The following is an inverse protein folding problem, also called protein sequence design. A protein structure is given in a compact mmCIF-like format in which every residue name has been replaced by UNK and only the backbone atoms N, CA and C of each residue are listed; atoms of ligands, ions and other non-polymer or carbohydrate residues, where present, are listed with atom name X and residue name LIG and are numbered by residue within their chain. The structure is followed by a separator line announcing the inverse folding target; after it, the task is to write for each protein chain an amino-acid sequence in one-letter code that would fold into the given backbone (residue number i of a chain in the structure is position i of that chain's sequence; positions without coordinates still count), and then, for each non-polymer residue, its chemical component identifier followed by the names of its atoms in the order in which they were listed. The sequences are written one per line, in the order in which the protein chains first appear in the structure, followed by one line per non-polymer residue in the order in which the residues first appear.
data_IF_056916935845
#
_entry.id   IF_056916935845
#
_cell.length_a   1.000
_cell.length_b   1.000
_cell.length_c   1.000
_cell.angle_alpha   90.00
_cell.angle_beta   90.00
_cell.angle_gamma   90.00
#
_symmetry.space_group_name_H-M   'P 1'
#
loop_
_entity.id
_entity.type
_entity.pdbx_description
1 polymer ?
#
# COMPACT_ATOMS: atom_id res chain seq x y z
N UNK A 1 17.75 -24.75 -28.00
CA UNK A 1 19.17 -26.40 -28.24
C UNK A 1 19.91 -25.71 -29.36
N UNK A 2 20.85 -24.16 -28.68
CA UNK A 2 22.09 -23.82 -29.74
C UNK A 2 23.21 -24.36 -29.06
N UNK A 3 23.97 -25.37 -29.64
CA UNK A 3 24.97 -26.27 -29.74
C UNK A 3 26.45 -25.00 -29.65
N UNK A 4 26.54 -24.31 -28.66
CA UNK A 4 27.99 -23.87 -29.17
C UNK A 4 29.62 -24.60 -28.94
N UNK A 5 29.61 -24.36 -30.23
CA UNK A 5 30.99 -24.99 -30.25
C UNK A 5 32.39 -24.28 -29.92
N UNK A 6 32.88 -25.63 -29.04
CA UNK A 6 34.14 -24.84 -28.37
C UNK A 6 35.27 -25.27 -29.34
N UNK A 7 35.62 -24.40 -30.12
CA UNK A 7 36.92 -24.16 -31.11
C UNK A 7 38.15 -24.22 -29.86
N UNK A 8 38.82 -25.69 -30.21
CA UNK A 8 40.26 -25.88 -29.51
C UNK A 8 40.92 -25.66 -30.44
N UNK A 9 41.75 -24.44 -30.64
CA UNK A 9 42.92 -23.61 -31.49
C UNK A 9 44.20 -25.15 -30.76
N UNK A 10 44.17 -25.93 -31.07
CA UNK A 10 45.70 -26.95 -31.20
C UNK A 10 46.89 -25.80 -31.45
N UNK A 11 47.82 -25.70 -30.62
CA UNK A 11 49.28 -24.98 -31.19
C UNK A 11 50.13 -26.24 -31.13
N UNK A 12 50.35 -26.43 -32.31
CA UNK A 12 51.66 -27.74 -32.58
C UNK A 12 53.03 -27.07 -32.15
N UNK A 13 53.61 -27.35 -31.18
CA UNK A 13 54.59 -27.13 -30.47
C UNK A 13 55.78 -27.84 -31.55
N UNK A 14 56.72 -27.24 -32.69
CA UNK A 14 57.99 -28.11 -32.89
C UNK A 14 59.01 -28.24 -32.29
N UNK A 15 59.47 -28.98 -31.67
CA UNK A 15 60.83 -29.48 -31.20
C UNK A 15 61.67 -29.46 -32.32
N UNK A 16 62.84 -28.57 -31.90
CA UNK A 16 64.21 -28.46 -32.77
C UNK A 16 64.75 -28.91 -31.77
N UNK A 17 65.58 -29.87 -31.66
CA UNK A 17 66.95 -30.53 -30.64
C UNK A 17 68.23 -30.15 -30.94
N UNK A 18 68.54 -29.23 -30.05
CA UNK A 18 70.10 -28.71 -30.42
C UNK A 18 70.58 -28.53 -28.76
N UNK A 19 71.19 -29.28 -28.01
CA UNK A 19 72.57 -29.81 -27.18
C UNK A 19 72.88 -28.48 -25.96
N UNK A 20 73.05 -28.79 -25.28
CA UNK A 20 73.56 -28.56 -24.13
C UNK A 20 73.83 -27.10 -23.51
N UNK A 21 73.39 -26.87 -22.15
CA UNK A 21 73.91 -25.97 -21.00
C UNK A 21 73.64 -24.90 -20.91
N UNK A 22 72.37 -24.61 -20.09
CA UNK A 22 72.64 -23.95 -19.26
C UNK A 22 71.06 -23.80 -18.38
N UNK A 23 71.44 -24.34 -17.02
CA UNK A 23 69.84 -24.61 -16.32
C UNK A 23 68.93 -23.48 -15.53
N UNK A 24 68.50 -22.68 -16.88
CA UNK A 24 67.33 -21.84 -16.68
C UNK A 24 66.28 -22.16 -17.70
N UNK A 25 65.02 -22.73 -16.78
CA UNK A 25 63.79 -22.79 -17.77
C UNK A 25 63.29 -21.99 -18.16
N UNK A 26 62.81 -21.70 -19.56
CA UNK A 26 62.19 -20.40 -19.52
C UNK A 26 61.17 -20.88 -18.68
N UNK A 27 60.77 -19.97 -17.96
CA UNK A 27 59.73 -19.68 -17.34
C UNK A 27 58.45 -19.05 -18.51
N UNK A 28 57.92 -20.24 -19.24
CA UNK A 28 56.32 -20.16 -19.77
C UNK A 28 55.43 -18.94 -19.62
N UNK A 29 55.00 -17.78 -20.03
CA UNK A 29 54.14 -17.41 -18.87
C UNK A 29 52.86 -17.62 -19.27
N UNK A 30 52.31 -18.03 -18.13
CA UNK A 30 51.35 -18.55 -17.95
C UNK A 30 50.00 -17.97 -18.72
N UNK A 31 48.88 -17.90 -19.79
CA UNK A 31 48.17 -17.21 -20.13
C UNK A 31 47.73 -16.25 -19.25
N UNK A 32 47.65 -15.50 -19.21
CA UNK A 32 46.46 -14.52 -18.21
C UNK A 32 45.48 -14.82 -18.70
N UNK A 33 44.68 -15.70 -17.69
CA UNK A 33 43.23 -15.54 -17.61
C UNK A 33 42.65 -14.12 -18.16
N UNK A 34 41.69 -14.36 -19.36
CA UNK A 34 41.28 -13.37 -19.72
C UNK A 34 40.02 -13.10 -18.93
N UNK A 35 39.70 -11.88 -18.41
CA UNK A 35 38.59 -11.02 -17.28
C UNK A 35 37.26 -11.64 -18.02
N UNK A 36 36.58 -12.09 -17.42
CA UNK A 36 35.28 -12.42 -17.71
C UNK A 36 34.09 -11.98 -16.66
N UNK A 37 33.07 -11.23 -17.08
CA UNK A 37 31.93 -10.31 -16.26
C UNK A 37 30.64 -11.13 -17.13
N UNK A 38 29.42 -11.34 -16.74
CA UNK A 38 28.25 -11.65 -17.17
C UNK A 38 27.19 -11.22 -16.23
N UNK A 39 26.01 -10.63 -16.66
CA UNK A 39 24.66 -10.05 -15.94
C UNK A 39 23.77 -10.76 -16.61
N UNK A 40 22.56 -11.56 -15.55
CA UNK A 40 21.47 -12.02 -15.93
C UNK A 40 20.31 -11.41 -16.72
N UNK A 41 20.67 -10.07 -16.16
CA UNK A 41 19.51 -8.98 -16.38
C UNK A 41 20.05 -7.70 -16.56
N UNK A 42 19.65 -6.92 -17.94
CA UNK A 42 20.02 -5.54 -17.60
C UNK A 42 18.50 -4.82 -17.16
N UNK A 43 17.78 -5.02 -16.69
CA UNK A 43 17.04 -4.10 -16.22
C UNK A 43 16.18 -5.21 -15.20
N UNK A 44 15.78 -4.03 -14.29
CA UNK A 44 15.21 -4.63 -12.70
C UNK A 44 13.40 -3.29 -12.41
N UNK A 45 12.53 -3.79 -12.57
CA UNK A 45 11.37 -3.02 -12.35
C UNK A 45 10.68 -3.35 -11.10
N UNK A 46 10.62 -2.15 -10.01
CA UNK A 46 10.09 -2.76 -8.50
C UNK A 46 8.32 -1.59 -8.64
N UNK A 47 7.92 -2.24 -7.78
CA UNK A 47 6.88 -1.90 -7.24
C UNK A 47 6.73 -0.75 -6.24
N UNK A 48 5.74 0.53 -6.33
CA UNK A 48 6.17 0.95 -5.45
C UNK A 48 6.06 1.06 -4.26
N UNK A 49 5.52 0.36 -3.56
CA UNK A 49 5.52 0.18 -2.15
C UNK A 49 6.80 -0.76 -1.74
N UNK A 50 7.67 -0.91 -2.34
CA UNK A 50 9.19 -1.37 -2.30
C UNK A 50 9.10 -3.29 -2.21
N UNK A 51 10.26 -3.67 -3.13
CA UNK A 51 10.05 -5.22 -2.65
C UNK A 51 12.20 -5.76 -3.30
N UNK A 52 12.22 -6.72 -2.89
CA UNK A 52 13.31 -7.61 -2.72
C UNK A 52 13.66 -7.96 -4.63
N UNK A 53 14.50 -8.09 -5.69
CA UNK A 53 14.97 -8.51 -6.50
C UNK A 53 16.39 -8.85 -6.68
N UNK A 54 16.63 -9.93 -6.82
CA UNK A 54 17.73 -11.03 -7.36
C UNK A 54 18.47 -10.61 -8.58
N UNK A 55 19.83 -9.86 -8.84
CA UNK A 55 20.45 -9.76 -9.98
C UNK A 55 21.93 -11.47 -9.64
N UNK A 56 22.13 -12.29 -10.77
CA UNK A 56 23.31 -12.99 -11.28
C UNK A 56 24.47 -12.53 -11.53
N UNK A 57 25.08 -12.42 -11.34
CA UNK A 57 26.80 -12.26 -11.68
C UNK A 57 27.46 -13.50 -11.79
N UNK A 58 28.12 -13.68 -12.91
CA UNK A 58 29.48 -14.78 -13.00
C UNK A 58 30.43 -14.08 -14.06
N UNK A 59 31.50 -14.48 -12.99
CA UNK A 59 32.60 -13.38 -13.05
C UNK A 59 33.82 -14.78 -12.84
N UNK A 60 35.15 -14.00 -13.14
CA UNK A 60 36.66 -14.88 -12.85
C UNK A 60 37.36 -14.28 -12.40
N UNK A 61 36.92 -12.77 -11.85
CA UNK A 61 38.29 -11.58 -11.04
C UNK A 61 36.99 -11.62 -10.06
N UNK A 62 37.93 -11.09 -9.19
CA UNK A 62 36.72 -10.23 -7.89
C UNK A 62 35.97 -9.10 -8.45
N UNK A 63 34.77 -9.22 -7.72
CA UNK A 63 33.69 -8.09 -8.43
C UNK A 63 33.63 -7.39 -6.98
N UNK A 64 32.79 -6.03 -7.64
CA UNK A 64 31.61 -4.88 -6.66
C UNK A 64 30.91 -4.60 -7.51
N UNK A 65 29.88 -4.54 -6.69
CA UNK A 65 28.49 -3.77 -7.01
C UNK A 65 28.20 -2.24 -6.71
N UNK A 66 27.73 -1.32 -6.75
CA UNK A 66 27.36 -0.14 -6.50
C UNK A 66 26.16 0.46 -7.37
N UNK A 67 25.78 1.71 -6.53
CA UNK A 67 24.64 2.43 -6.82
C UNK A 67 24.74 3.89 -6.37
N UNK A 68 24.08 5.19 -6.83
CA UNK A 68 24.33 6.47 -6.31
C UNK A 68 22.89 6.80 -5.48
N UNK A 69 21.82 5.43 -5.84
CA UNK A 69 20.83 6.08 -5.10
C UNK A 69 20.30 5.74 -3.55
N UNK A 70 20.11 6.42 -3.18
CA UNK A 70 19.87 6.30 -1.23
C UNK A 70 18.72 5.23 -1.02
N UNK A 71 17.82 5.04 -2.14
CA UNK A 71 16.85 4.07 -1.86
C UNK A 71 16.48 2.95 -2.13
N UNK A 72 17.97 2.69 -2.22
CA UNK A 72 18.79 1.17 -3.13
C UNK A 72 19.36 0.92 -2.22
N UNK A 73 19.18 -0.89 -1.51
CA UNK A 73 20.33 -1.63 -0.77
C UNK A 73 20.80 -2.46 -1.40
N UNK A 74 21.73 -2.17 -1.33
CA UNK A 74 22.60 -3.54 -2.13
C UNK A 74 23.63 -4.67 -0.91
N UNK A 75 23.19 -5.94 -1.57
CA UNK A 75 23.53 -7.13 -0.71
C UNK A 75 23.87 -8.65 -1.03
N UNK A 76 25.25 -8.94 -1.30
CA UNK A 76 26.32 -8.14 -0.88
C UNK A 76 27.34 -7.42 -1.96
N UNK A 77 27.56 -5.96 -1.39
CA UNK A 77 28.11 -5.19 -2.16
C UNK A 77 29.41 -5.75 -3.23
N UNK A 78 30.56 -6.98 -2.71
CA UNK A 78 31.76 -7.34 -3.25
C UNK A 78 31.27 -8.72 -2.89
N UNK A 79 32.33 -9.27 -3.46
CA UNK A 79 32.36 -11.13 -3.81
C UNK A 79 33.79 -11.40 -4.30
N UNK A 80 34.13 -12.62 -4.33
CA UNK A 80 35.36 -13.60 -4.97
C UNK A 80 34.68 -14.14 -6.16
N UNK A 81 35.34 -14.18 -7.22
CA UNK A 81 34.82 -14.91 -8.38
C UNK A 81 33.98 -16.16 -8.33
N UNK A 82 33.17 -16.25 -9.17
CA UNK A 82 32.59 -17.76 -8.87
C UNK A 82 31.44 -17.65 -10.29
N UNK A 83 30.57 -18.36 -10.49
CA UNK A 83 29.24 -18.47 -11.31
C UNK A 83 28.11 -18.21 -10.17
N UNK A 84 26.72 -17.93 -10.97
CA UNK A 84 25.56 -17.51 -10.33
C UNK A 84 25.38 -16.72 -9.16
N UNK A 85 26.44 -16.37 -8.67
CA UNK A 85 26.46 -15.31 -7.30
C UNK A 85 25.69 -14.26 -7.38
N UNK A 86 24.54 -14.49 -6.33
CA UNK A 86 23.74 -13.60 -6.18
C UNK A 86 23.49 -12.29 -5.64
N UNK A 87 23.07 -11.21 -5.76
CA UNK A 87 23.07 -10.03 -5.45
C UNK A 87 21.80 -9.49 -5.02
N UNK A 88 21.88 -9.01 -3.95
CA UNK A 88 19.92 -8.61 -3.37
C UNK A 88 20.03 -7.51 -3.62
N UNK A 89 18.86 -6.92 -4.53
CA UNK A 89 18.65 -5.41 -4.56
C UNK A 89 17.48 -5.05 -4.03
N UNK A 90 17.68 -4.37 -2.75
CA UNK A 90 16.24 -4.09 -2.15
C UNK A 90 15.77 -2.46 -2.63
N UNK A 91 14.53 -2.44 -2.94
CA UNK A 91 14.02 -0.87 -2.72
C UNK A 91 13.20 -0.62 -2.22
N UNK A 92 13.38 0.57 -1.19
CA UNK A 92 12.68 1.03 -0.07
C UNK A 92 11.55 1.56 -1.22
N UNK A 93 9.98 2.09 -0.44
CA UNK A 93 8.96 2.62 -0.63
C UNK A 93 9.31 3.77 -1.26
N UNK A 94 8.63 4.05 -2.80
CA UNK A 94 8.96 5.31 -3.51
C UNK A 94 7.15 6.07 -2.92
N UNK A 95 7.71 7.26 -2.14
CA UNK A 95 6.61 8.01 -1.50
C UNK A 95 6.38 8.96 -2.51
N UNK A 96 7.26 9.39 -3.57
CA UNK A 96 6.83 10.29 -4.30
C UNK A 96 5.78 10.24 -5.69
N UNK A 97 4.99 11.24 -6.74
CA UNK A 97 4.49 11.40 -6.86
C UNK A 97 4.97 11.25 -8.62
N UNK A 98 5.78 10.49 -8.89
CA UNK A 98 7.00 9.81 -9.96
C UNK A 98 7.49 8.43 -9.76
N UNK A 99 7.49 8.36 -11.12
CA UNK A 99 8.65 7.26 -11.14
C UNK A 99 9.79 7.50 -10.81
N UNK A 100 10.56 6.73 -10.28
CA UNK A 100 12.18 7.07 -9.82
C UNK A 100 13.08 5.85 -10.95
N UNK A 101 14.24 6.46 -10.92
CA UNK A 101 14.98 5.04 -11.87
C UNK A 101 16.29 5.36 -10.82
N UNK A 102 17.28 4.35 -11.08
CA UNK A 102 18.62 4.86 -10.85
C UNK A 102 19.14 3.71 -11.65
N UNK A 103 20.99 3.15 -11.22
CA UNK A 103 21.51 2.41 -12.02
C UNK A 103 22.27 1.70 -10.85
N UNK A 104 22.10 0.15 -11.16
CA UNK A 104 23.39 -0.79 -10.81
C UNK A 104 24.36 -0.80 -11.29
N UNK A 105 26.01 -0.52 -10.31
CA UNK A 105 26.57 -0.81 -11.72
C UNK A 105 27.85 -2.04 -10.82
N UNK A 106 27.95 -2.84 -11.67
CA UNK A 106 28.68 -4.28 -11.42
C UNK A 106 30.14 -3.85 -12.09
N UNK A 107 31.38 -3.64 -11.43
CA UNK A 107 32.76 -4.03 -12.11
C UNK A 107 33.22 -5.66 -11.23
N UNK A 108 33.98 -6.16 -12.68
CA UNK A 108 35.08 -7.22 -12.47
C UNK A 108 36.21 -6.67 -12.92
N UNK A 109 37.65 -6.65 -12.52
CA UNK A 109 38.48 -5.97 -12.99
C UNK A 109 38.14 -4.90 -13.22
N UNK A 110 38.73 -4.82 -15.27
CA UNK A 110 38.29 -4.12 -15.78
C UNK A 110 37.00 -4.11 -17.13
N UNK A 111 36.58 -4.43 -16.68
CA UNK A 111 35.03 -4.61 -16.97
C UNK A 111 34.34 -4.24 -16.10
N UNK A 112 33.11 -3.89 -16.76
CA UNK A 112 32.12 -3.09 -15.71
C UNK A 112 30.61 -3.28 -17.16
N UNK A 113 29.35 -3.98 -15.79
CA UNK A 113 28.24 -3.80 -16.34
C UNK A 113 27.39 -3.23 -15.68
N UNK A 114 26.15 -2.93 -16.10
CA UNK A 114 24.85 -1.80 -15.62
C UNK A 114 23.22 -2.95 -15.59
N UNK A 115 22.82 -2.45 -14.64
CA UNK A 115 21.95 -2.88 -14.46
C UNK A 115 20.49 -1.75 -14.43
N UNK A 116 19.63 -1.24 -15.12
CA UNK A 116 18.63 0.22 -15.04
C UNK A 116 18.19 -0.56 -14.14
N UNK A 117 17.25 0.12 -13.20
CA UNK A 117 16.38 -0.14 -12.18
C UNK A 117 15.11 1.39 -12.15
N UNK A 118 14.03 1.11 -12.54
CA UNK A 118 12.92 1.80 -12.51
C UNK A 118 11.97 1.28 -11.02
N UNK A 119 11.57 2.43 -10.35
CA UNK A 119 10.22 1.69 -9.45
C UNK A 119 8.78 2.72 -9.77
N UNK A 120 7.87 2.08 -9.92
CA UNK A 120 7.02 2.86 -9.84
C UNK A 120 6.32 3.59 -9.22
N UNK A 121 5.96 4.96 -9.37
CA UNK A 121 4.94 5.72 -8.62
C UNK A 121 4.18 4.99 -7.32
N UNK A 122 3.36 5.69 -6.41
CA UNK A 122 2.16 5.31 -5.64
C UNK A 122 1.13 4.92 -6.90
N UNK A 123 0.42 4.05 -7.12
CA UNK A 123 -1.10 4.19 -7.51
C UNK A 123 -1.59 5.54 -7.23
N UNK A 124 -1.34 6.26 -8.02
CA UNK A 124 -2.35 7.55 -8.06
C UNK A 124 -3.99 7.12 -8.11
N UNK A 125 -4.79 6.80 -7.53
CA UNK A 125 -6.39 6.84 -7.36
C UNK A 125 -6.53 7.70 -8.57
N UNK A 126 -7.25 7.16 -9.89
CA UNK A 126 -7.52 7.50 -11.40
C UNK A 126 -8.37 9.08 -11.02
N UNK A 127 -7.67 9.91 -11.03
CA UNK A 127 -8.66 11.10 -11.36
C UNK A 127 -9.88 10.86 -11.24
N UNK A 128 -10.86 11.46 -10.54
CA UNK A 128 -12.09 10.93 -10.46
C UNK A 128 -12.88 11.51 -12.25
N UNK A 129 -12.86 10.63 -12.82
CA UNK A 129 -13.94 10.65 -14.33
C UNK A 129 -14.72 12.07 -13.97
N UNK A 130 -15.10 12.22 -15.33
CA UNK A 130 -16.18 13.53 -15.66
C UNK A 130 -17.98 12.49 -14.78
N UNK A 131 -17.99 11.21 -14.30
CA UNK A 131 -19.05 11.24 -13.64
C UNK A 131 -18.34 10.28 -11.91
N UNK A 132 -17.75 10.77 -11.69
CA UNK A 132 -17.02 10.66 -10.12
C UNK A 132 -17.34 12.25 -9.55
N UNK A 133 -17.85 11.79 -8.18
CA UNK A 133 -18.32 12.89 -7.62
C UNK A 133 -17.48 13.58 -6.77
N UNK A 134 -16.07 13.56 -7.33
CA UNK A 134 -14.65 14.30 -6.64
C UNK A 134 -15.05 15.88 -7.25
N UNK A 135 -15.68 15.49 -8.05
CA UNK A 135 -15.86 17.38 -8.84
C UNK A 135 -16.78 18.10 -8.78
N UNK A 136 -17.91 16.76 -8.43
CA UNK A 136 -19.16 17.17 -8.36
C UNK A 136 -19.26 18.41 -6.68
N UNK A 137 -20.00 19.46 -7.34
CA UNK A 137 -20.69 20.74 -6.26
C UNK A 137 -21.58 20.04 -5.71
N UNK A 138 -22.49 19.19 -5.67
CA UNK A 138 -23.52 18.87 -5.34
C UNK A 138 -23.53 16.86 -4.84
N UNK A 139 -24.60 16.40 -4.25
CA UNK A 139 -24.88 15.33 -4.24
C UNK A 139 -26.08 14.34 -3.61
N UNK A 140 -26.93 13.65 -4.64
CA UNK A 140 -28.20 13.58 -4.18
C UNK A 140 -27.91 12.59 -3.24
N UNK A 141 -28.48 12.50 -2.03
CA UNK A 141 -28.74 11.26 -1.37
C UNK A 141 -29.53 9.82 -1.66
N UNK A 142 -29.50 8.86 -2.12
CA UNK A 142 -30.55 8.14 -2.08
C UNK A 142 -31.43 7.61 -1.09
N UNK A 143 -32.37 6.81 -1.83
CA UNK A 143 -33.83 6.88 -0.99
C UNK A 143 -33.99 5.39 0.30
N UNK A 144 -33.14 4.73 0.16
CA UNK A 144 -32.93 3.78 1.01
C UNK A 144 -31.16 4.00 1.10
N UNK A 145 -31.07 3.47 2.69
CA UNK A 145 -29.98 3.44 3.92
C UNK A 145 -29.16 1.80 3.14
N UNK A 146 -28.03 2.21 3.39
CA UNK A 146 -27.03 0.82 3.10
C UNK A 146 -27.96 -0.28 4.46
N UNK A 147 -28.27 -1.50 4.08
CA UNK A 147 -29.10 -2.27 4.75
C UNK A 147 -28.31 -3.18 5.84
N UNK A 148 -26.81 -3.45 5.40
CA UNK A 148 -25.81 -4.03 6.24
C UNK A 148 -24.25 -3.62 5.84
N UNK A 149 -23.94 -3.69 7.24
CA UNK A 149 -22.29 -3.08 6.87
C UNK A 149 -21.54 -3.74 5.86
N UNK A 150 -21.68 -4.72 5.58
CA UNK A 150 -21.00 -5.54 3.93
C UNK A 150 -21.60 -4.82 2.97
N UNK A 151 -22.82 -3.83 3.01
CA UNK A 151 -23.33 -3.59 1.87
C UNK A 151 -22.67 -1.93 1.54
N UNK A 152 -21.56 -1.82 2.74
CA UNK A 152 -20.54 -0.92 2.09
C UNK A 152 -19.72 -0.99 1.03
N UNK A 153 -19.66 -0.21 -0.04
CA UNK A 153 -19.03 -0.55 -1.23
C UNK A 153 -17.49 0.09 -1.35
N UNK A 154 -16.38 -0.86 -1.87
CA UNK A 154 -15.13 -0.05 -1.80
C UNK A 154 -15.33 1.69 -2.81
N UNK A 155 -14.27 2.72 -2.34
CA UNK A 155 -15.02 3.62 -3.75
C UNK A 155 -16.51 3.89 -3.94
N UNK A 156 -16.94 4.05 -2.98
CA UNK A 156 -18.88 4.61 -3.42
C UNK A 156 -18.55 5.58 -2.08
N UNK A 157 -19.66 6.61 -2.21
CA UNK A 157 -19.88 8.12 -1.80
C UNK A 157 -20.91 7.93 -0.60
N UNK A 158 -20.82 7.94 0.13
CA UNK A 158 -21.89 7.69 1.65
C UNK A 158 -22.34 9.70 2.01
N UNK A 159 -23.43 9.45 3.08
CA UNK A 159 -23.48 10.09 4.06
C UNK A 159 -23.63 9.33 5.03
N UNK A 160 -23.42 10.04 6.26
CA UNK A 160 -23.28 9.29 7.67
C UNK A 160 -24.19 9.98 8.91
N UNK A 161 -25.71 9.38 9.07
CA UNK A 161 -26.36 10.23 10.40
C UNK A 161 -26.28 9.52 11.24
N UNK A 162 -26.58 10.29 12.48
CA UNK A 162 -26.66 9.66 13.62
C UNK A 162 -28.02 9.10 13.93
N UNK A 163 -28.12 7.77 13.99
CA UNK A 163 -29.82 7.44 14.67
C UNK A 163 -30.36 7.74 15.34
N UNK A 164 -29.60 8.74 16.69
CA UNK A 164 -30.11 9.26 17.71
C UNK A 164 -30.58 10.67 17.35
N UNK A 165 -29.73 11.16 16.29
CA UNK A 165 -30.58 12.98 15.84
C UNK A 165 -30.46 12.72 14.90
N UNK A 166 -31.99 12.47 14.15
CA UNK A 166 -32.49 11.98 12.98
C UNK A 166 -31.80 13.13 11.93
N UNK A 167 -31.28 14.30 12.25
CA UNK A 167 -31.09 15.36 11.27
C UNK A 167 -29.79 15.47 11.45
N UNK A 168 -28.60 14.82 12.46
CA UNK A 168 -27.61 15.16 12.27
C UNK A 168 -26.27 14.21 11.65
N UNK A 169 -25.74 15.00 10.63
CA UNK A 169 -25.14 13.69 9.73
C UNK A 169 -23.68 14.33 9.62
N UNK A 170 -22.33 13.71 9.62
CA UNK A 170 -21.28 13.67 9.58
C UNK A 170 -20.68 14.73 8.84
N UNK A 171 -20.00 15.63 8.73
CA UNK A 171 -19.67 16.99 8.08
C UNK A 171 -18.03 17.08 8.57
N UNK A 172 -17.40 17.25 7.49
CA UNK A 172 -16.17 18.11 7.19
C UNK A 172 -16.22 19.75 7.77
N UNK A 173 -15.66 20.97 9.13
CA UNK A 173 -15.40 21.29 9.25
C UNK A 173 -14.15 22.27 9.70
N UNK A 174 -13.12 23.13 9.29
CA UNK A 174 -11.90 23.44 9.51
C UNK A 174 -10.80 22.08 9.67
N UNK A 175 -10.85 21.19 8.47
CA UNK A 175 -10.10 19.91 8.31
C UNK A 175 -10.40 18.75 9.20
N UNK A 176 -11.54 18.97 10.12
CA UNK A 176 -11.76 17.90 10.94
C UNK A 176 -13.26 17.12 11.00
N UNK A 177 -13.66 15.86 11.39
CA UNK A 177 -14.90 15.31 11.41
C UNK A 177 -15.61 15.84 12.19
N UNK A 178 -16.62 16.44 12.18
CA UNK A 178 -17.72 16.88 12.87
C UNK A 178 -19.37 16.15 12.68
N UNK A 179 -19.73 16.64 13.54
CA UNK A 179 -21.39 16.55 13.10
C UNK A 179 -21.93 17.89 12.82
N UNK A 180 -23.14 18.18 12.11
CA UNK A 180 -23.97 19.63 11.59
C UNK A 180 -25.42 18.41 11.82
N UNK A 181 -26.50 19.50 11.77
CA UNK A 181 -27.58 19.31 11.13
C UNK A 181 -27.90 19.79 9.77
N UNK A 182 -28.64 18.43 9.36
CA UNK A 182 -28.52 18.57 7.84
C UNK A 182 -30.15 17.70 7.41
N UNK A 183 -31.29 18.59 6.91
CA UNK A 183 -32.19 17.65 6.76
C UNK A 183 -32.70 17.92 5.22
N UNK A 184 -31.44 18.18 4.39
CA UNK A 184 -31.35 17.78 3.23
C UNK A 184 -31.35 16.54 2.28
N UNK A 185 -31.51 16.66 1.16
CA UNK A 185 -31.43 15.44 0.17
C UNK A 185 -30.41 15.61 -0.82
N UNK A 186 -29.75 16.66 -0.73
CA UNK A 186 -28.77 17.33 -1.72
C UNK A 186 -27.64 17.70 -0.92
N UNK A 187 -26.87 17.11 -1.22
CA UNK A 187 -25.34 17.77 0.00
C UNK A 187 -24.20 18.20 -0.90
N UNK A 188 -23.72 19.10 -0.16
CA UNK A 188 -21.94 20.14 -0.44
C UNK A 188 -21.00 18.36 -0.10
N UNK A 189 -20.02 18.98 -0.79
CA UNK A 189 -18.82 18.13 -0.79
C UNK A 189 -18.28 17.77 1.01
N UNK A 190 -18.95 19.08 1.56
CA UNK A 190 -18.14 18.71 3.29
C UNK A 190 -19.07 17.68 4.24
N UNK A 191 -20.63 16.95 3.50
CA UNK A 191 -21.22 15.95 4.23
C UNK A 191 -20.76 14.48 3.60
N UNK A 192 -20.14 14.99 2.53
CA UNK A 192 -20.15 13.52 1.54
C UNK A 192 -18.53 12.81 2.05
N UNK A 193 -18.14 11.36 2.06
CA UNK A 193 -17.44 10.70 2.61
C UNK A 193 -17.18 9.50 1.58
N UNK A 194 -16.05 9.01 1.26
CA UNK A 194 -15.95 7.96 0.34
C UNK A 194 -15.02 6.95 0.97
N UNK A 195 -16.25 5.83 0.83
CA UNK A 195 -15.44 4.42 2.07
C UNK A 195 -14.20 3.96 0.95
N UNK A 196 -13.15 3.68 1.77
CA UNK A 196 -11.95 3.09 0.84
C UNK A 196 -12.12 1.39 1.71
N UNK A 197 -12.60 0.67 0.84
CA UNK A 197 -12.37 -0.26 1.81
C UNK A 197 -11.58 -1.40 2.09
N UNK A 198 -11.17 -2.31 3.12
CA UNK A 198 -9.94 -2.95 3.90
C UNK A 198 -10.37 -3.63 4.52
N UNK A 199 -11.14 -5.11 4.00
CA UNK A 199 -11.60 -5.73 4.90
C UNK A 199 -10.62 -6.85 5.79
N UNK A 200 -9.36 -6.96 5.20
CA UNK A 200 -7.64 -7.31 6.01
C UNK A 200 -7.48 -6.96 7.64
N UNK A 201 -8.45 -5.76 7.80
CA UNK A 201 -8.46 -4.89 8.79
C UNK A 201 -9.66 -5.75 9.80
N UNK A 202 -10.18 -6.61 9.32
CA UNK A 202 -11.74 -7.09 10.44
C UNK A 202 -10.90 -7.69 11.21
N UNK A 203 -11.82 -7.70 12.58
CA UNK A 203 -10.77 -8.75 13.45
C UNK A 203 -12.32 -9.45 13.25
N UNK A 204 -11.35 -11.17 12.60
CA UNK A 204 -12.31 -12.44 12.01
C UNK A 204 -12.81 -13.54 13.33
N UNK A 205 -12.43 -12.84 14.45
CA UNK A 205 -12.70 -13.44 16.19
C UNK A 205 -14.08 -13.20 15.99
N UNK A 206 -14.68 -11.99 15.94
CA UNK A 206 -16.35 -11.64 16.05
C UNK A 206 -17.38 -12.21 14.75
N UNK A 207 -16.69 -12.59 13.51
CA UNK A 207 -17.42 -12.74 12.40
C UNK A 207 -18.12 -13.78 12.15
N UNK A 208 -18.44 -14.22 13.48
CA UNK A 208 -19.41 -15.47 13.36
C UNK A 208 -21.37 -15.27 12.47
N UNK A 209 -21.33 -13.45 12.57
CA UNK A 209 -22.48 -13.36 11.51
C UNK A 209 -22.42 -12.38 10.60
N UNK A 210 -21.17 -12.66 9.84
CA UNK A 210 -20.85 -12.13 8.46
C UNK A 210 -21.45 -10.98 7.26
N UNK A 211 -21.60 -9.87 8.77
CA UNK A 211 -22.35 -8.50 8.22
C UNK A 211 -21.67 -7.33 8.62
N UNK A 212 -20.01 -7.50 8.33
CA UNK A 212 -18.79 -6.58 8.59
C UNK A 212 -18.69 -5.66 7.50
N UNK A 213 -18.30 -4.98 7.71
CA UNK A 213 -17.01 -4.09 6.98
C UNK A 213 -16.25 -3.19 7.16
N UNK A 214 -15.06 -3.37 7.23
CA UNK A 214 -13.77 -2.31 7.90
C UNK A 214 -13.34 -1.15 6.70
N UNK A 215 -12.66 -0.38 6.44
CA UNK A 215 -12.75 0.77 5.90
C UNK A 215 -12.31 1.75 6.59
N UNK A 216 -10.83 2.86 5.46
CA UNK A 216 -10.88 4.29 6.00
C UNK A 216 -11.75 5.11 5.54
N UNK A 217 -12.03 6.10 5.67
CA UNK A 217 -13.08 7.74 5.20
C UNK A 217 -12.04 8.73 4.54
N UNK A 218 -12.50 9.02 3.38
CA UNK A 218 -12.16 10.10 2.88
C UNK A 218 -12.66 11.21 2.87
N UNK A 219 -13.18 12.13 3.10
CA UNK A 219 -13.59 13.70 2.54
C UNK A 219 -13.70 13.95 1.53
N UNK A 220 -14.98 14.40 0.80
CA UNK A 220 -14.78 14.57 -0.65
C UNK A 220 -14.38 16.32 -0.74
N UNK A 221 -14.50 16.82 0.33
CA UNK A 221 -14.17 18.41 0.38
C UNK A 221 -12.74 18.75 0.58
N UNK A 222 -11.95 17.48 1.80
CA UNK A 222 -10.72 17.91 1.79
C UNK A 222 -9.38 17.16 0.51
N UNK A 223 -10.06 16.15 0.22
CA UNK A 223 -9.21 14.86 -0.53
C UNK A 223 -8.58 14.48 0.55
N UNK A 224 -9.14 14.01 1.72
CA UNK A 224 -7.87 13.62 2.80
C UNK A 224 -8.95 12.50 3.57
N UNK A 225 -7.92 11.70 3.68
CA UNK A 225 -8.79 10.84 5.09
C UNK A 225 -8.70 11.05 6.44
N UNK A 226 -9.49 10.61 7.48
CA UNK A 226 -9.71 10.35 8.63
C UNK A 226 -8.78 10.13 9.33
N UNK A 227 -7.65 10.28 10.58
CA UNK A 227 -6.76 10.11 11.39
C UNK A 227 -7.76 9.72 12.92
N UNK A 228 -6.35 9.43 13.46
CA UNK A 228 -6.77 9.25 15.03
C UNK A 228 -7.50 10.14 15.56
N UNK A 229 -7.06 11.59 15.40
CA UNK A 229 -7.74 12.40 16.58
C UNK A 229 -9.13 13.42 15.47
N UNK A 230 -9.53 12.34 14.92
CA UNK A 230 -10.61 13.25 13.67
C UNK A 230 -10.11 14.20 12.85
N UNK A 231 -8.67 14.54 12.79
CA UNK A 231 -8.84 15.48 11.49
C UNK A 231 -8.91 15.09 10.29
N UNK A 232 -9.44 15.74 8.96
CA UNK A 232 -9.21 15.02 7.71
C UNK A 232 -8.25 15.50 7.12
N UNK A 233 -7.09 15.34 7.78
CA UNK A 233 -5.72 15.22 6.92
C UNK A 233 -4.50 13.78 6.53
N UNK A 234 -4.74 13.20 6.80
CA UNK A 234 -4.06 11.80 6.89
C UNK A 234 -3.81 11.94 4.93
N UNK A 235 -3.08 10.47 4.55
CA UNK A 235 -3.06 10.20 3.49
C UNK A 235 -3.53 8.03 3.93
N UNK A 236 -3.85 7.84 3.30
CA UNK A 236 -4.46 6.23 3.51
C UNK A 236 -3.27 5.60 4.73
N UNK A 237 -2.15 5.67 4.03
CA UNK A 237 -1.00 4.87 4.63
C UNK A 237 -1.40 5.10 6.44
N UNK A 238 -1.86 6.43 6.74
CA UNK A 238 -2.35 6.95 7.98
C UNK A 238 -3.15 7.32 8.27
N UNK A 239 -4.02 6.48 7.43
CA UNK A 239 -5.77 6.86 8.06
C UNK A 239 -6.16 6.12 9.07
N UNK A 240 -7.05 6.75 10.11
CA UNK A 240 -8.02 6.02 10.61
C UNK A 240 -8.31 4.61 10.28
N UNK A 241 -9.04 3.61 10.12
CA UNK A 241 -9.68 2.14 10.05
C UNK A 241 -10.84 2.44 10.68
N UNK A 242 -12.17 2.06 10.25
CA UNK A 242 -12.79 1.74 11.18
C UNK A 242 -13.65 0.53 10.51
N UNK A 243 -14.39 0.03 11.88
CA UNK A 243 -14.90 -1.30 11.56
C UNK A 243 -16.59 -1.29 11.59
N UNK A 244 -17.41 -1.93 11.28
CA UNK A 244 -18.63 -1.39 10.92
C UNK A 244 -19.30 -2.86 10.67
N UNK A 245 -20.34 -2.96 11.84
CA UNK A 245 -21.04 -4.06 12.47
C UNK A 245 -22.94 -3.38 12.15
N UNK A 246 -23.25 -4.45 11.95
CA UNK A 246 -24.95 -4.83 12.10
C UNK A 246 -25.25 -4.62 13.76
N UNK A 247 -25.83 -3.38 13.72
CA UNK A 247 -26.59 -3.11 15.31
C UNK A 247 -27.14 -4.94 15.87
N UNK A 248 -26.63 -5.06 16.71
CA UNK A 248 -27.22 -6.26 17.43
C UNK A 248 -28.32 -5.95 18.45
N UNK A 249 -29.40 -4.82 17.98
CA UNK A 249 -30.48 -5.19 19.12
C UNK A 249 -31.06 -6.06 19.21
N UNK A 250 -31.60 -5.78 20.53
CA UNK A 250 -32.28 -7.31 21.39
C UNK A 250 -33.24 -7.49 20.44
N UNK A 251 -33.53 -8.79 21.03
CA UNK A 251 -34.71 -9.78 20.14
C UNK A 251 -35.63 -8.78 19.63
N UNK A 252 -36.57 -8.00 20.12
CA UNK A 252 -37.51 -7.15 20.22
C UNK A 252 -37.48 -6.15 19.46
N UNK A 253 -36.61 -5.80 18.38
CA UNK A 253 -36.15 -4.42 17.03
C UNK A 253 -35.74 -5.64 15.88
N UNK A 254 -36.52 -6.45 15.16
CA UNK A 254 -36.46 -6.81 13.95
C UNK A 254 -36.21 -6.43 12.73
N UNK A 255 -36.14 -4.85 13.08
CA UNK A 255 -36.44 -3.65 11.64
C UNK A 255 -35.50 -3.05 11.66
N UNK A 256 -34.10 -3.04 12.70
CA UNK A 256 -33.07 -2.30 12.59
C UNK A 256 -31.62 -2.89 11.70
N UNK A 257 -31.98 -3.46 10.54
CA UNK A 257 -30.53 -3.93 9.77
C UNK A 257 -29.92 -3.08 9.04
N UNK A 258 -30.81 -1.57 9.18
CA UNK A 258 -29.88 -0.49 8.37
C UNK A 258 -29.24 0.45 9.29
N UNK A 259 -29.12 -0.07 10.63
CA UNK A 259 -28.50 0.48 11.90
C UNK A 259 -27.21 -0.22 12.24
N UNK A 260 -25.95 0.71 12.30
CA UNK A 260 -24.66 0.26 12.05
C UNK A 260 -24.24 1.11 13.36
N UNK A 261 -23.37 -0.28 13.80
CA UNK A 261 -22.34 0.14 14.97
C UNK A 261 -21.05 0.43 14.56
N UNK A 262 -20.40 1.30 14.70
CA UNK A 262 -18.76 2.08 13.98
C UNK A 262 -17.76 1.58 15.81
N UNK A 263 -17.10 0.84 14.98
CA UNK A 263 -15.84 0.99 15.92
C UNK A 263 -14.30 1.03 15.34
N UNK A 264 -13.74 1.07 15.98
CA UNK A 264 -11.83 1.68 16.05
C UNK A 264 -11.56 -0.02 15.64
N UNK A 265 -10.61 -0.01 14.26
CA UNK A 265 -9.82 -0.92 14.24
C UNK A 265 -8.58 -0.69 14.80
N UNK A 266 -7.93 -2.22 15.15
CA UNK A 266 -8.68 -3.46 15.68
C UNK A 266 -9.75 -3.37 16.59
N UNK A 267 -10.26 -4.27 16.28
CA UNK A 267 -11.19 -4.77 17.79
C UNK A 267 -10.86 -5.51 18.25
N UNK A 268 -10.40 -6.04 19.68
CA UNK A 268 -9.38 -6.72 20.46
C UNK A 268 -10.77 -7.37 21.43
N UNK A 269 -10.25 -8.24 22.16
CA UNK A 269 -11.16 -9.05 22.53
C UNK A 269 -11.36 -8.04 24.35
N UNK A 270 -10.02 -7.06 24.31
CA UNK A 270 -9.79 -6.33 25.68
C UNK A 270 -10.46 -4.76 25.08
N UNK A 271 -10.57 -4.78 24.02
CA UNK A 271 -10.59 -3.11 23.12
C UNK A 271 -11.33 -2.98 22.53
N UNK A 272 -12.88 -2.74 22.85
CA UNK A 272 -13.85 -2.40 21.48
C UNK A 272 -14.48 -0.92 22.05
N UNK A 273 -13.81 -0.05 21.38
CA UNK A 273 -13.75 1.24 21.36
C UNK A 273 -14.99 1.35 20.10
N UNK A 274 -16.43 1.88 20.42
CA UNK A 274 -17.10 2.51 19.15
C UNK A 274 -17.40 3.64 19.26
N UNK A 275 -17.50 4.70 18.33
CA UNK A 275 -17.70 6.02 17.89
C UNK A 275 -18.81 6.37 18.42
N UNK A 276 -18.95 7.38 19.72
CA UNK A 276 -20.17 8.50 20.10
C UNK A 276 -19.83 9.19 19.67
N UNK A 277 -21.26 10.26 19.34
CA UNK A 277 -21.56 11.28 19.29
C UNK A 277 -21.92 11.44 20.80
N UNK A 278 -21.21 12.53 21.59
CA UNK A 278 -21.45 12.72 22.98
C UNK A 278 -20.95 14.15 22.95
N UNK A 279 -22.35 15.37 24.26
CA UNK A 279 -21.66 16.32 24.14
C UNK A 279 -20.82 17.06 23.32
N UNK A 280 -22.03 16.97 21.37
CA UNK A 280 -21.17 18.02 20.56
C UNK A 280 -20.34 17.71 19.74
N UNK A 281 -19.73 15.99 20.42
CA UNK A 281 -18.61 16.07 20.29
C UNK A 281 -18.42 14.37 19.46
N UNK A 282 -17.58 13.84 18.77
CA UNK A 282 -17.34 12.63 18.24
C UNK A 282 -16.32 12.16 18.53
N UNK A 283 -16.21 10.72 19.75
CA UNK A 283 -15.43 10.32 20.45
C UNK A 283 -15.56 8.90 20.33
N UNK A 284 -14.23 8.73 20.93
CA UNK A 284 -14.02 6.72 21.27
C UNK A 284 -14.33 6.59 22.81
N UNK A 285 -15.43 5.51 22.58
CA UNK A 285 -15.28 5.15 24.01
C UNK A 285 -15.87 3.55 24.25
N UNK A 286 -15.49 3.19 25.29
CA UNK A 286 -15.86 1.68 25.89
C UNK A 286 -17.19 1.44 25.84
N UNK A 287 -17.65 0.17 25.95
CA UNK A 287 -19.46 -0.36 26.25
C UNK A 287 -19.42 0.34 27.85
N UNK A 288 -18.66 0.77 28.18
CA UNK A 288 -19.09 1.51 29.62
C UNK A 288 -19.42 2.67 29.76
N UNK A 289 -18.47 3.67 28.68
CA UNK A 289 -19.77 5.22 28.50
C UNK A 289 -21.10 5.21 28.27
N UNK A 290 -21.67 4.22 28.51
CA UNK A 290 -23.24 4.19 28.28
C UNK A 290 -24.21 4.26 29.52
N UNK A 291 -23.50 5.17 30.07
CA UNK A 291 -24.54 5.44 32.02
C UNK A 291 -24.41 6.82 31.98
N UNK A 292 -25.39 7.70 31.29
CA UNK A 292 -25.70 8.78 31.88
C UNK A 292 -27.28 8.98 30.89
N UNK A 293 -28.46 8.11 31.79
CA UNK A 293 -29.87 8.41 31.60
C UNK A 293 -30.13 7.39 30.60
N UNK A 294 -30.26 6.14 30.76
CA UNK A 294 -30.92 4.86 29.79
C UNK A 294 -31.41 4.90 28.13
N UNK A 295 -30.28 6.03 27.58
CA UNK A 295 -30.59 6.39 25.94
C UNK A 295 -29.32 6.29 25.36
N UNK A 296 -28.17 5.53 26.09
CA UNK A 296 -26.90 5.61 25.69
C UNK A 296 -26.30 5.17 24.14
N UNK A 297 -27.01 3.92 24.43
CA UNK A 297 -26.87 2.74 23.25
C UNK A 297 -27.37 3.49 21.65
N UNK A 298 -27.78 4.57 21.74
CA UNK A 298 -28.80 4.98 20.66
C UNK A 298 -27.54 5.85 20.26
N UNK A 299 -26.46 6.51 20.87
CA UNK A 299 -25.16 7.65 20.34
C UNK A 299 -24.18 7.27 19.57
N UNK A 300 -24.10 5.50 19.46
CA UNK A 300 -23.31 5.43 19.02
C UNK A 300 -23.87 4.85 17.79
N UNK A 301 -24.89 4.50 17.23
CA UNK A 301 -26.13 3.92 15.77
C UNK A 301 -26.11 4.81 14.83
N UNK A 302 -25.57 4.65 14.09
CA UNK A 302 -25.35 5.51 12.67
C UNK A 302 -26.39 4.60 11.45
N UNK A 303 -26.24 5.50 10.24
CA UNK A 303 -27.32 5.05 9.49
C UNK A 303 -26.50 5.89 8.14
N UNK A 304 -25.90 4.85 7.33
CA UNK A 304 -25.17 5.42 5.78
C UNK A 304 -26.17 5.51 4.77
N UNK A 305 -26.38 6.62 3.80
CA UNK A 305 -26.65 6.58 2.59
C UNK A 305 -25.71 6.55 1.28
N UNK A 306 -26.08 5.72 0.24
CA UNK A 306 -25.16 5.78 -0.69
C UNK A 306 -25.77 7.32 -1.69
N UNK A 307 -24.93 8.48 -1.67
CA UNK A 307 -25.13 9.21 -2.62
C UNK A 307 -24.55 9.27 -3.97
N UNK A 308 -25.02 10.01 -5.09
CA UNK A 308 -24.55 10.36 -6.61
C UNK A 308 -24.21 11.49 -6.77
N UNK A 309 -23.44 11.67 -7.33
CA UNK A 309 -23.18 12.96 -8.53
C UNK A 309 -24.33 14.02 -8.70
N UNK A 310 -24.66 15.22 -8.21
CA UNK A 310 -25.47 15.67 -9.40
C UNK A 310 -25.13 16.71 -10.73
N UNK A 311 -25.47 15.85 -11.73
CA UNK A 311 -24.50 16.62 -12.92
C UNK A 311 -25.39 18.22 -13.19
N UNK A 312 -24.27 18.87 -13.12
CA UNK A 312 -24.39 20.56 -13.38
C UNK A 312 -25.01 20.78 -14.98
#
# INVERSE_FOLDING_TARGET
MKKILLLLASVAVLFSCGNKGDNTDPVVPTPEEQASLTVDVTELSFVAEGEAKTIKISTNKDWKVSTTADWLDLSPESGVAGEDLSVNVTASANTTESVRTATVTIKADKLTKTVSISQEKPAQEPAPGPDQPGNATSYQRGTDPVMYASGLEDNKFYVLYSKYYDTEVWTESEGKLTMSENENIVFSAEYVFQFKKDDSKLNTSFDSYGNFAAGAWKSMSTGKYLDEDFNLNAELDNALYLEFANYWGSTNAPNEINVLDVYKCPITSTSTLSLWYHNDALVFGDNGYAYEGGQGTNKRKWVAYEVTAVAQ
#
